data_IF_390081261080
#
_entry.id   IF_390081261080
#
_cell.length_a   1.000
_cell.length_b   1.000
_cell.length_c   1.000
_cell.angle_alpha   90.00
_cell.angle_beta   90.00
_cell.angle_gamma   90.00
#
_symmetry.space_group_name_H-M   'P 1'
#
loop_
_entity.id
_entity.type
_entity.pdbx_description
1 polymer ?
#
# COMPACT_ATOMS: atom_id res chain seq x y z
N UNK A 1 -4.13 -10.48 11.77
CA UNK A 1 -2.68 -11.17 12.16
C UNK A 1 -2.24 -10.42 11.76
N UNK A 2 -1.24 -9.26 11.96
CA UNK A 2 -0.26 -8.42 10.92
C UNK A 2 0.76 -9.04 11.33
N UNK A 3 2.11 -8.58 10.41
CA UNK A 3 3.80 -9.34 10.33
C UNK A 3 3.83 -9.35 11.56
N UNK A 4 3.78 -7.83 12.25
CA UNK A 4 4.10 -7.65 14.02
C UNK A 4 3.88 -8.77 15.20
N UNK A 5 2.61 -8.97 14.55
CA UNK A 5 1.83 -9.87 16.21
C UNK A 5 2.28 -11.27 15.39
N UNK A 6 2.57 -11.99 14.57
CA UNK A 6 2.77 -12.81 14.27
C UNK A 6 4.32 -13.18 14.31
N UNK A 7 5.25 -12.35 14.22
CA UNK A 7 6.79 -12.06 15.06
C UNK A 7 6.53 -12.06 16.47
N UNK A 8 5.92 -11.64 16.82
CA UNK A 8 5.82 -11.36 18.44
C UNK A 8 5.22 -12.44 19.02
N UNK A 9 4.34 -13.62 18.15
CA UNK A 9 3.85 -14.58 18.46
C UNK A 9 2.90 -14.74 20.27
N UNK A 10 2.29 -13.38 20.26
CA UNK A 10 1.60 -13.05 21.32
C UNK A 10 0.39 -14.16 21.65
N UNK A 11 -0.18 -14.32 20.57
CA UNK A 11 -0.95 -15.81 20.43
C UNK A 11 -0.99 -17.46 20.47
N UNK A 12 0.85 -17.11 20.53
CA UNK A 12 1.52 -18.58 19.82
C UNK A 12 1.85 -19.59 21.71
N UNK A 13 0.97 -20.49 22.13
CA UNK A 13 1.39 -21.18 23.26
C UNK A 13 2.79 -21.68 23.22
N UNK A 14 3.57 -21.53 22.40
CA UNK A 14 5.11 -21.55 22.21
C UNK A 14 5.60 -20.80 22.28
N UNK A 15 5.36 -19.25 22.13
CA UNK A 15 6.35 -17.84 22.10
C UNK A 15 6.53 -17.96 23.87
N UNK A 16 7.62 -16.90 24.20
CA UNK A 16 7.99 -16.56 25.16
C UNK A 16 7.21 -15.27 25.97
N UNK A 17 6.42 -14.94 24.99
CA UNK A 17 5.83 -13.52 24.94
C UNK A 17 4.10 -14.44 25.26
N UNK A 18 3.81 -15.00 25.15
CA UNK A 18 2.52 -15.77 25.13
C UNK A 18 1.75 -15.63 26.90
N UNK A 19 0.62 -14.73 26.62
CA UNK A 19 0.13 -14.97 28.03
C UNK A 19 0.84 -13.29 28.76
N UNK A 20 1.91 -12.69 27.59
CA UNK A 20 2.75 -11.73 28.74
C UNK A 20 1.51 -10.18 28.88
N UNK A 21 1.66 -9.44 29.38
CA UNK A 21 0.87 -7.93 29.24
C UNK A 21 1.50 -7.55 28.30
N UNK A 22 1.17 -6.45 27.09
CA UNK A 22 1.87 -5.75 26.31
C UNK A 22 0.43 -4.45 26.22
N UNK A 23 0.99 -3.03 25.95
CA UNK A 23 0.28 -2.01 25.38
C UNK A 23 0.42 -1.83 24.26
N UNK A 24 -0.35 -2.06 23.14
CA UNK A 24 -0.35 -1.55 21.99
C UNK A 24 -0.98 0.02 21.84
N UNK A 25 -0.06 0.44 21.10
CA UNK A 25 -0.27 1.94 20.44
C UNK A 25 -0.76 1.93 18.86
N UNK A 26 -1.76 2.01 18.26
CA UNK A 26 -2.04 2.20 17.23
C UNK A 26 -2.68 3.35 16.30
N UNK A 27 -1.51 3.15 15.09
CA UNK A 27 -1.11 4.61 14.41
C UNK A 27 -2.17 4.61 13.39
N UNK A 28 -2.86 5.40 13.26
CA UNK A 28 -3.72 5.81 12.13
C UNK A 28 -3.30 6.71 10.98
N UNK A 29 -3.68 6.28 9.64
CA UNK A 29 -3.37 7.69 8.82
C UNK A 29 -4.60 8.98 9.20
N UNK A 30 -4.01 10.05 8.98
CA UNK A 30 -4.32 11.19 9.41
C UNK A 30 -5.65 11.30 8.60
N UNK A 31 -6.91 12.05 9.20
CA UNK A 31 -7.68 12.50 8.70
C UNK A 31 -7.71 13.82 8.13
N UNK A 32 -8.75 14.06 7.35
CA UNK A 32 -8.83 15.58 6.38
C UNK A 32 -8.03 16.53 6.85
N UNK A 33 -8.38 17.04 8.37
CA UNK A 33 -8.45 18.14 8.98
C UNK A 33 -6.95 18.34 9.68
N UNK A 34 -6.32 16.92 10.10
CA UNK A 34 -5.23 16.67 10.87
C UNK A 34 -4.03 16.99 9.50
N UNK A 35 -4.42 16.06 8.17
CA UNK A 35 -3.54 16.39 6.91
C UNK A 35 -3.50 17.72 6.38
N UNK A 36 -4.61 18.09 6.28
CA UNK A 36 -4.71 19.69 6.02
C UNK A 36 -3.65 20.31 6.92
N UNK A 37 -3.58 20.47 8.08
CA UNK A 37 -3.07 21.44 9.12
C UNK A 37 -1.49 20.75 9.12
N UNK A 38 -1.10 19.51 8.88
CA UNK A 38 0.13 18.97 8.86
C UNK A 38 0.89 19.29 7.39
N UNK A 39 0.24 19.56 6.80
CA UNK A 39 0.77 20.88 5.03
C UNK A 39 0.91 21.48 5.71
N UNK A 40 0.10 22.68 5.98
CA UNK A 40 0.33 23.76 5.94
C UNK A 40 1.36 24.36 7.38
N UNK A 41 1.29 23.64 8.09
CA UNK A 41 2.53 23.67 9.05
C UNK A 41 3.70 24.05 8.71
N UNK A 42 3.86 22.38 7.40
CA UNK A 42 5.09 22.51 6.81
C UNK A 42 5.52 23.50 6.17
N UNK A 43 4.85 24.06 5.45
CA UNK A 43 4.68 24.87 4.51
C UNK A 43 4.95 26.34 4.97
N UNK A 44 4.61 26.56 6.01
CA UNK A 44 4.62 27.85 7.01
C UNK A 44 6.17 27.97 7.83
N UNK A 45 6.47 26.69 8.39
CA UNK A 45 7.92 26.48 8.61
C UNK A 45 8.98 26.80 7.45
N UNK A 46 8.46 26.70 5.75
CA UNK A 46 9.70 27.09 5.10
C UNK A 46 9.16 28.80 4.45
N UNK A 47 8.13 28.86 5.34
CA UNK A 47 7.46 30.59 4.54
C UNK A 47 6.92 30.84 3.55
N UNK A 48 6.39 29.24 2.65
CA UNK A 48 5.87 29.09 1.64
C UNK A 48 4.17 29.42 1.81
N UNK A 49 3.69 30.62 0.90
CA UNK A 49 2.15 30.38 0.86
C UNK A 49 1.92 29.40 0.00
N UNK A 50 0.87 28.56 0.34
CA UNK A 50 0.24 27.52 -0.48
C UNK A 50 -1.27 28.08 -0.84
N UNK A 51 -2.01 27.79 -1.81
CA UNK A 51 -3.21 27.65 -1.85
C UNK A 51 -3.89 26.77 -1.47
N UNK A 52 -4.98 26.52 -0.44
CA UNK A 52 -6.06 25.83 -0.19
C UNK A 52 -6.10 24.56 -0.73
N UNK A 53 -6.67 24.77 -2.45
CA UNK A 53 -7.36 23.95 -3.64
C UNK A 53 -5.85 23.19 -3.40
N UNK A 54 -4.34 23.19 -3.42
CA UNK A 54 -3.60 22.90 -3.96
C UNK A 54 -3.09 21.53 -2.73
N UNK A 55 -3.31 21.98 -1.19
CA UNK A 55 -3.40 21.30 -0.11
C UNK A 55 -4.74 20.28 -0.78
N UNK A 56 -5.48 20.74 -0.67
CA UNK A 56 -6.52 19.65 -1.35
C UNK A 56 -6.26 18.50 -1.59
N UNK A 57 -6.07 18.79 -3.19
CA UNK A 57 -5.21 18.26 -4.16
C UNK A 57 -4.33 17.11 -3.41
N UNK A 58 -3.45 17.23 -3.01
CA UNK A 58 -2.13 16.58 -2.57
C UNK A 58 -2.94 15.69 -1.52
N UNK A 59 -3.80 15.94 -0.44
CA UNK A 59 -4.65 15.40 0.37
C UNK A 59 -5.24 14.10 -0.43
N UNK A 60 -6.14 14.22 -1.05
CA UNK A 60 -7.10 13.40 -2.31
C UNK A 60 -5.84 12.52 -2.75
N UNK A 61 -4.84 12.62 -2.99
CA UNK A 61 -4.18 12.28 -4.16
C UNK A 61 -3.39 10.91 -3.23
N UNK A 62 -3.10 11.27 -1.80
CA UNK A 62 -2.49 10.40 -0.61
C UNK A 62 -2.58 10.13 1.16
N UNK A 63 -4.36 10.15 0.58
CA UNK A 63 -5.57 9.68 1.48
C UNK A 63 -4.68 10.31 2.98
N UNK A 64 -4.23 10.92 3.45
CA UNK A 64 -3.59 10.96 5.16
C UNK A 64 -2.41 9.89 5.55
N UNK A 65 -1.95 9.67 4.23
CA UNK A 65 -1.02 8.31 4.96
C UNK A 65 0.39 9.25 5.25
N UNK A 66 1.32 10.24 6.61
CA UNK A 66 1.96 10.66 6.72
C UNK A 66 3.51 10.97 6.00
N UNK A 67 4.14 9.80 5.58
CA UNK A 67 4.92 9.33 4.65
C UNK A 67 4.69 10.10 3.21
N UNK A 68 3.21 9.63 2.45
CA UNK A 68 2.99 10.95 1.51
C UNK A 68 2.72 12.05 1.55
N UNK A 69 2.00 12.24 2.53
CA UNK A 69 2.11 14.12 2.76
C UNK A 69 3.52 14.61 2.81
N UNK A 70 4.29 14.06 3.50
CA UNK A 70 5.61 14.40 3.67
C UNK A 70 6.84 14.33 2.39
N UNK A 71 6.59 13.33 1.87
CA UNK A 71 7.30 13.39 0.04
C UNK A 71 6.10 14.24 -0.55
N UNK A 72 4.75 14.46 -0.78
CA UNK A 72 4.56 15.61 -1.36
C UNK A 72 4.45 16.66 -0.95
N UNK A 73 4.71 17.34 0.12
CA UNK A 73 4.68 18.53 0.66
C UNK A 73 6.16 19.38 -0.06
N UNK A 74 6.92 17.98 0.55
CA UNK A 74 8.64 18.44 0.10
C UNK A 74 8.85 18.55 -1.46
N UNK A 75 8.38 18.02 -2.30
CA UNK A 75 8.43 17.97 -3.89
C UNK A 75 7.58 19.08 -4.21
N UNK A 76 6.81 19.17 -3.63
CA UNK A 76 6.01 20.18 -4.21
C UNK A 76 6.40 21.54 -4.08
N UNK A 77 6.96 21.76 -2.96
CA UNK A 77 7.99 22.93 -2.17
C UNK A 77 8.62 22.84 -3.11
N UNK A 78 9.49 22.32 -4.05
CA UNK A 78 10.90 22.12 -4.86
C UNK A 78 10.22 22.38 -6.21
N UNK A 79 9.31 22.20 -6.84
CA UNK A 79 8.97 22.52 -8.06
C UNK A 79 7.71 23.47 -8.74
N UNK A 80 6.55 22.94 -7.61
CA UNK A 80 5.54 23.52 -7.61
C UNK A 80 4.63 23.02 -8.56
N UNK A 81 4.96 21.25 -8.75
CA UNK A 81 3.97 20.70 -9.54
C UNK A 81 3.35 19.32 -8.92
N UNK A 82 2.23 19.04 -8.92
CA UNK A 82 1.29 18.38 -8.33
C UNK A 82 1.89 17.37 -9.55
N UNK A 83 1.45 17.14 -10.54
CA UNK A 83 1.73 16.32 -11.24
C UNK A 83 3.47 15.28 -11.22
N UNK A 84 4.24 16.15 -11.10
CA UNK A 84 6.11 15.86 -10.78
C UNK A 84 5.44 15.14 -8.87
N UNK A 85 4.96 15.40 -8.49
CA UNK A 85 4.32 15.09 -6.83
C UNK A 85 4.04 13.92 -6.99
N UNK A 86 2.76 13.63 -7.60
CA UNK A 86 2.27 12.21 -8.12
C UNK A 86 3.05 11.06 -9.01
N UNK A 87 3.51 11.74 -10.07
CA UNK A 87 4.44 10.79 -10.36
C UNK A 87 5.55 10.51 -9.67
N UNK A 88 6.29 11.00 -8.89
CA UNK A 88 7.45 10.41 -7.45
C UNK A 88 6.67 9.83 -6.52
N UNK A 89 5.62 9.98 -6.14
CA UNK A 89 4.89 8.95 -5.36
C UNK A 89 4.39 7.26 -5.76
N UNK A 90 4.01 7.51 -7.12
CA UNK A 90 3.29 6.56 -7.69
C UNK A 90 4.94 5.45 -7.91
N UNK A 91 6.33 6.07 -8.40
CA UNK A 91 6.86 5.56 -8.86
C UNK A 91 8.09 5.19 -7.31
N UNK A 92 7.61 5.95 -6.38
CA UNK A 92 8.47 5.06 -5.04
C UNK A 92 7.65 3.95 -4.43
N UNK A 93 6.27 3.89 -4.92
CA UNK A 93 5.43 3.10 -4.36
C UNK A 93 5.51 1.35 -5.60
N UNK A 94 5.57 1.91 -6.68
CA UNK A 94 5.97 1.14 -7.42
C UNK A 94 7.08 0.25 -7.38
N UNK A 95 8.86 1.41 -6.93
CA UNK A 95 9.71 0.53 -7.07
C UNK A 95 9.38 -0.85 -5.43
N UNK A 96 8.84 -0.26 -4.28
CA UNK A 96 8.48 -1.13 -3.00
C UNK A 96 7.56 -2.32 -3.72
N UNK A 97 6.88 -2.15 -4.40
CA UNK A 97 5.77 -3.55 -5.00
C UNK A 97 6.92 -4.25 -5.73
N UNK A 98 7.67 -4.06 -6.36
CA UNK A 98 8.72 -4.70 -7.51
C UNK A 98 9.52 -5.14 -6.39
N UNK A 99 10.17 -4.48 -5.72
CA UNK A 99 11.36 -5.04 -4.41
C UNK A 99 10.19 -6.44 -3.48
N UNK A 100 9.18 -6.29 -3.49
CA UNK A 100 8.46 -7.22 -2.74
C UNK A 100 8.06 -8.72 -3.50
N UNK A 101 7.87 -8.41 -4.92
CA UNK A 101 7.69 -9.37 -5.42
C UNK A 101 8.85 -9.78 -6.38
N UNK A 102 10.16 -8.74 -6.20
CA UNK A 102 11.55 -9.74 -6.39
C UNK A 102 11.88 -10.58 -5.19
N UNK A 103 12.04 -10.61 -4.20
CA UNK A 103 11.65 -11.39 -3.39
C UNK A 103 10.83 -13.22 -3.64
N UNK A 104 9.88 -12.92 -4.15
CA UNK A 104 9.13 -13.85 -4.54
C UNK A 104 9.66 -14.36 -5.81
N UNK A 105 10.24 -13.50 -6.72
CA UNK A 105 11.27 -14.49 -7.86
C UNK A 105 12.07 -15.34 -7.69
N UNK A 106 12.68 -14.85 -6.40
CA UNK A 106 14.01 -15.68 -5.69
C UNK A 106 13.28 -17.32 -5.45
N UNK A 107 12.20 -17.45 -4.85
CA UNK A 107 11.53 -18.88 -4.80
C UNK A 107 10.61 -19.20 -6.22
N UNK A 108 10.28 -18.36 -7.12
CA UNK A 108 10.12 -19.24 -8.42
C UNK A 108 9.80 -18.07 -9.20
N UNK A 109 9.54 -18.07 -10.61
CA UNK A 109 9.71 -17.01 -11.63
C UNK A 109 8.08 -17.07 -11.57
N UNK A 110 7.39 -18.01 -11.55
CA UNK A 110 5.50 -17.97 -11.76
C UNK A 110 5.36 -17.46 -10.41
N UNK A 111 5.72 -17.79 -9.52
CA UNK A 111 4.79 -16.82 -8.10
C UNK A 111 5.36 -15.52 -8.06
N UNK A 112 6.22 -14.82 -8.41
CA UNK A 112 6.18 -13.28 -9.37
C UNK A 112 5.40 -12.91 -10.05
N UNK A 113 5.21 -13.68 -10.60
CA UNK A 113 4.09 -13.45 -11.71
C UNK A 113 2.94 -13.50 -11.22
N UNK A 114 2.35 -14.04 -10.32
CA UNK A 114 0.88 -13.92 -10.17
C UNK A 114 1.20 -12.94 -8.98
N UNK A 115 2.18 -12.68 -8.16
CA UNK A 115 1.63 -11.71 -7.49
C UNK A 115 1.65 -9.99 -8.02
N UNK A 116 2.29 -10.66 -8.93
CA UNK A 116 1.92 -8.97 -10.07
C UNK A 116 0.55 -9.01 -10.35
N UNK A 117 -0.19 -10.45 -11.10
CA UNK A 117 -1.42 -10.72 -11.65
C UNK A 117 -2.35 -9.91 -10.48
N UNK A 118 -2.24 -10.52 -9.19
CA UNK A 118 -3.59 -10.46 -8.30
C UNK A 118 -3.58 -9.02 -7.95
N UNK A 119 -2.16 -8.33 -7.63
CA UNK A 119 -2.14 -6.91 -7.42
C UNK A 119 -2.74 -6.05 -8.44
N UNK A 120 -2.55 -6.42 -9.40
CA UNK A 120 -2.94 -5.97 -10.92
C UNK A 120 -4.73 -5.85 -11.03
N UNK A 121 -5.17 -7.42 -10.46
CA UNK A 121 -6.17 -7.62 -10.93
C UNK A 121 -7.15 -6.68 -9.47
N UNK A 122 -6.27 -6.89 -8.72
CA UNK A 122 -7.45 -6.26 -6.93
C UNK A 122 -7.28 -4.22 -7.81
N UNK A 123 -6.34 -3.77 -8.15
CA UNK A 123 -6.10 -2.47 -8.71
C UNK A 123 -7.27 -2.01 -9.59
N UNK A 124 -7.73 -2.97 -10.62
CA UNK A 124 -9.04 -2.96 -11.42
C UNK A 124 -10.45 -3.10 -10.86
N UNK A 125 -10.36 -2.98 -9.52
CA UNK A 125 -11.59 -3.24 -8.99
C UNK A 125 -11.74 -4.46 -8.34
N UNK A 126 -11.39 -5.63 -8.56
CA UNK A 126 -11.71 -7.08 -8.25
C UNK A 126 -11.36 -7.09 -6.64
N UNK A 127 -13.10 -6.91 -5.93
CA UNK A 127 -12.75 -7.01 -4.64
C UNK A 127 -13.86 -8.10 -3.92
N UNK A 128 -13.98 -9.21 -4.81
CA UNK A 128 -14.16 -10.49 -4.18
C UNK A 128 -12.70 -11.75 -4.48
N UNK A 129 -13.31 -12.69 -3.80
CA UNK A 129 -12.39 -14.02 -3.73
C UNK A 129 -12.39 -14.80 -5.37
N UNK A 130 -13.95 -14.69 -5.75
CA UNK A 130 -14.45 -15.27 -7.55
C UNK A 130 -13.53 -14.15 -8.54
N UNK A 131 -14.19 -13.05 -8.41
CA UNK A 131 -13.19 -12.46 -9.29
C UNK A 131 -12.04 -12.31 -9.28
N UNK A 132 -11.40 -11.91 -8.43
CA UNK A 132 -9.77 -12.24 -8.38
C UNK A 132 -9.59 -13.39 -9.33
N UNK A 133 -9.82 -14.34 -8.63
CA UNK A 133 -9.40 -15.73 -9.08
C UNK A 133 -9.92 -15.55 -10.83
N UNK A 134 -10.98 -15.24 -11.19
CA UNK A 134 -10.90 -15.44 -13.00
C UNK A 134 -9.93 -14.33 -13.65
N UNK A 135 -10.07 -13.05 -13.07
CA UNK A 135 -9.18 -12.06 -13.38
C UNK A 135 -7.73 -12.69 -13.56
N UNK A 136 -7.26 -13.56 -12.18
CA UNK A 136 -5.84 -14.02 -12.54
C UNK A 136 -6.06 -15.11 -13.56
N UNK A 137 -6.89 -16.32 -13.30
CA UNK A 137 -6.71 -17.18 -14.63
C UNK A 137 -6.90 -16.62 -15.94
N UNK A 138 -7.77 -15.75 -16.43
CA UNK A 138 -8.09 -15.04 -17.47
C UNK A 138 -6.67 -13.90 -18.07
N UNK A 139 -5.89 -13.94 -17.40
CA UNK A 139 -4.36 -12.67 -17.47
C UNK A 139 -3.38 -14.15 -17.82
N UNK A 140 -3.57 -15.18 -16.73
CA UNK A 140 -2.49 -15.80 -16.92
C UNK A 140 -2.67 -17.33 -18.29
N UNK A 141 -4.23 -17.26 -18.69
CA UNK A 141 -4.20 -18.37 -19.99
C UNK A 141 -4.26 -19.85 -19.05
N UNK A 142 -4.28 -19.95 -17.69
CA UNK A 142 -3.72 -21.16 -17.29
C UNK A 142 -4.95 -21.19 -15.26
N UNK A 143 -5.00 -22.38 -15.08
CA UNK A 143 -5.43 -22.61 -13.54
C UNK A 143 -4.54 -21.73 -13.00
N UNK A 144 -5.48 -21.36 -11.87
CA UNK A 144 -4.23 -21.72 -10.20
C UNK A 144 -4.99 -22.19 -9.42
N UNK A 145 -4.26 -22.76 -8.73
CA UNK A 145 -4.92 -23.38 -7.21
C UNK A 145 -5.53 -22.43 -6.58
N UNK A 146 -7.14 -23.02 -5.63
CA UNK A 146 -7.27 -22.35 -4.70
C UNK A 146 -5.68 -21.76 -3.36
N UNK A 147 -5.28 -22.86 -3.29
CA UNK A 147 -4.00 -22.60 -2.20
C UNK A 147 -3.53 -21.47 -2.09
N UNK A 148 -3.19 -21.55 -3.69
CA UNK A 148 -1.57 -20.55 -3.99
C UNK A 148 -2.25 -19.14 -4.12
N UNK A 149 -3.69 -18.97 -4.57
CA UNK A 149 -4.46 -17.23 -4.34
C UNK A 149 -4.34 -16.98 -3.01
N UNK A 150 -5.17 -17.80 -1.96
CA UNK A 150 -5.30 -17.73 -0.65
C UNK A 150 -4.10 -16.98 -0.28
N UNK A 151 -2.45 -17.93 -0.11
CA UNK A 151 -1.38 -17.86 0.34
C UNK A 151 -1.09 -16.03 0.19
N UNK A 152 -0.88 -15.50 -1.24
CA UNK A 152 -0.69 -14.48 -2.23
C UNK A 152 -1.73 -13.34 -0.99
N UNK A 153 -2.95 -13.79 -1.14
CA UNK A 153 -4.17 -12.62 -0.91
C UNK A 153 -3.55 -12.16 0.84
N UNK A 154 -3.85 -13.66 1.57
CA UNK A 154 -2.97 -13.57 2.97
C UNK A 154 -1.72 -12.83 3.64
N UNK A 155 -0.97 -13.22 2.41
CA UNK A 155 0.47 -12.28 2.52
C UNK A 155 0.37 -10.91 2.20
N UNK A 156 -0.62 -10.44 1.43
CA UNK A 156 -0.70 -8.59 1.25
C UNK A 156 -1.49 -8.06 2.32
N UNK A 157 -2.67 -9.27 2.67
CA UNK A 157 -3.53 -8.65 3.93
C UNK A 157 -1.81 -8.64 5.02
N UNK A 158 -1.03 -9.75 5.56
CA UNK A 158 -0.41 -9.40 6.45
C UNK A 158 0.37 -8.05 6.44
N UNK A 159 1.05 -7.91 5.26
CA UNK A 159 1.75 -7.01 4.60
C UNK A 159 1.37 -5.52 4.91
N UNK A 160 -0.52 -5.63 5.42
CA UNK A 160 -1.32 -3.70 5.13
C UNK A 160 -1.25 -3.25 3.87
N UNK A 161 -0.97 -4.28 2.99
CA UNK A 161 -0.77 -3.60 1.62
C UNK A 161 -2.60 -3.46 1.27
N UNK A 162 -3.35 -4.75 1.53
CA UNK A 162 -4.70 -4.84 1.12
C UNK A 162 -5.51 -5.14 2.34
N UNK A 163 -6.80 -4.68 2.96
CA UNK A 163 -7.79 -4.96 3.38
C UNK A 163 -8.54 -6.34 3.49
N UNK A 164 -9.46 -6.36 4.14
CA UNK A 164 -10.15 -8.08 4.15
C UNK A 164 -11.06 -8.23 2.91
N UNK A 165 -11.31 -7.16 2.88
CA UNK A 165 -12.53 -6.94 1.17
C UNK A 165 -11.32 -6.74 0.02
N UNK A 166 -10.13 -6.80 0.37
CA UNK A 166 -9.16 -7.13 -1.07
C UNK A 166 -9.48 -5.92 -1.56
N UNK A 167 -9.10 -4.58 -0.81
CA UNK A 167 -9.01 -3.51 -1.70
C UNK A 167 -7.36 -2.44 -0.91
N UNK A 168 -6.78 -2.10 -1.54
CA UNK A 168 -5.58 -1.17 -1.25
C UNK A 168 -6.07 -0.57 -0.18
N UNK A 169 -5.19 -0.66 0.80
CA UNK A 169 -5.06 0.36 2.07
C UNK A 169 -4.50 2.06 1.60
N UNK A 170 -3.72 1.79 0.99
CA UNK A 170 -2.77 3.04 0.15
C UNK A 170 -3.34 3.23 -1.13
N UNK A 171 -4.33 4.31 -1.55
CA UNK A 171 -4.80 4.82 -2.98
C UNK A 171 -2.85 4.96 -3.79
N UNK A 172 -2.44 5.13 -3.65
CA UNK A 172 -0.26 5.52 -4.35
C UNK A 172 -0.33 3.87 -4.52
N UNK A 173 -0.35 2.89 -3.29
CA UNK A 173 -0.19 1.51 -3.89
C UNK A 173 -0.69 1.32 -5.25
N UNK A 174 -2.39 1.40 -4.93
CA UNK A 174 -3.53 1.18 -5.63
C UNK A 174 -2.70 1.66 -7.24
N UNK A 175 -2.13 2.61 -7.65
CA UNK A 175 -1.94 3.42 -9.04
C UNK A 175 -0.94 2.59 -9.20
N UNK A 176 0.53 2.59 -8.50
CA UNK A 176 1.41 1.99 -8.83
C UNK A 176 0.89 0.14 -9.01
N UNK A 177 0.16 -0.20 -8.54
CA UNK A 177 0.18 -1.78 -9.14
C UNK A 177 -0.61 -1.77 -10.25
N UNK A 178 -1.60 -0.42 -11.23
CA UNK A 178 -2.38 -0.34 -12.40
C UNK A 178 -0.54 -0.47 -13.22
N UNK A 179 0.09 0.19 -13.04
CA UNK A 179 1.29 0.06 -14.05
C UNK A 179 2.93 -0.97 -13.96
N UNK A 180 1.54 -1.97 -13.22
CA UNK A 180 2.54 -3.42 -13.31
C UNK A 180 2.80 -3.75 -14.37
N UNK A 181 3.90 -4.14 -15.39
CA UNK A 181 4.28 -4.53 -16.47
C UNK A 181 4.03 -6.49 -16.19
N UNK A 182 3.50 -6.88 -17.09
CA UNK A 182 3.51 -8.50 -17.09
C UNK A 182 4.54 -8.88 -17.63
#
# INVERSE_FOLDING_TARGET
MGLLHDFLGVEDPGSPLYGRYYFEITLERFDKEKSRQFLRKGFEELSLKVEENVIQDIIAMVDGIPGWLTLAGNQYFNNRDLKRVKDLAINVALNEINSLISVKNNVSPIVAKRYRTVLRCIAKGMNSWSKILNCVQNEEGSTISTSVLSNILNTLKKLSIIDENYRFLDPVYKEASRMLRN
#
